data_IF_777894760140
#
_entry.id   IF_777894760140
#
_cell.length_a   1.000
_cell.length_b   1.000
_cell.length_c   1.000
_cell.angle_alpha   90.00
_cell.angle_beta   90.00
_cell.angle_gamma   90.00
#
_symmetry.space_group_name_H-M   'P 1'
#
loop_
_entity.id
_entity.type
_entity.pdbx_description
1 polymer ?
#
# COMPACT_ATOMS: atom_id res chain seq x y z
N UNK A 1 4.49 -22.38 -7.53
CA UNK A 1 5.50 -21.46 -6.57
C UNK A 1 5.34 -20.27 -6.14
N UNK A 2 4.82 -19.87 -5.00
CA UNK A 2 4.78 -18.50 -4.52
C UNK A 2 5.91 -17.73 -3.46
N UNK A 3 6.11 -16.48 -3.99
CA UNK A 3 7.55 -15.82 -3.80
C UNK A 3 6.51 -14.48 -3.43
N UNK A 4 7.05 -13.79 -2.58
CA UNK A 4 7.32 -12.01 -1.97
C UNK A 4 8.78 -11.88 -2.17
N UNK A 5 8.70 -10.75 -2.87
CA UNK A 5 10.49 -10.00 -3.01
C UNK A 5 10.32 -8.70 -3.06
N UNK A 6 10.67 -8.17 -2.83
CA UNK A 6 11.37 -6.34 -3.37
C UNK A 6 10.52 -6.14 -4.45
N UNK A 7 9.87 -5.17 -4.99
CA UNK A 7 9.93 -4.66 -5.99
C UNK A 7 10.63 -4.11 -7.12
N UNK A 8 10.49 -4.01 -8.35
CA UNK A 8 11.67 -3.24 -9.44
C UNK A 8 10.88 -2.85 -10.23
N UNK A 9 11.88 -1.82 -10.74
CA UNK A 9 11.03 -1.26 -12.19
C UNK A 9 10.00 -1.36 -13.45
N UNK A 10 10.45 -2.85 -13.16
CA UNK A 10 9.93 -3.75 -14.80
C UNK A 10 8.44 -3.96 -13.86
N UNK A 11 8.64 -4.33 -12.68
CA UNK A 11 6.87 -4.49 -11.81
C UNK A 11 5.68 -3.57 -11.98
N UNK A 12 6.15 -2.01 -12.28
CA UNK A 12 5.52 -1.05 -11.97
C UNK A 12 4.26 -1.28 -12.64
N UNK A 13 4.16 -1.68 -13.83
CA UNK A 13 3.22 -2.21 -15.19
C UNK A 13 2.38 -2.87 -14.27
N UNK A 14 2.38 -4.20 -13.94
CA UNK A 14 1.22 -5.04 -13.37
C UNK A 14 0.89 -4.33 -11.81
N UNK A 15 1.43 -3.78 -11.45
CA UNK A 15 1.39 -2.90 -9.84
C UNK A 15 0.32 -1.98 -10.39
N UNK A 16 0.54 -1.17 -11.04
CA UNK A 16 -0.59 -0.40 -11.72
C UNK A 16 -1.92 -1.02 -12.01
N UNK A 17 -1.86 -2.34 -12.77
CA UNK A 17 -2.67 -2.77 -12.47
C UNK A 17 -3.94 -3.08 -11.44
N UNK A 18 -2.90 -3.78 -10.47
CA UNK A 18 -3.60 -4.07 -9.17
C UNK A 18 -3.81 -2.77 -7.83
N UNK A 19 -3.27 -1.77 -8.33
CA UNK A 19 -3.94 -0.35 -8.31
C UNK A 19 -5.02 -0.02 -8.47
N UNK A 20 -5.13 -0.43 -10.00
CA UNK A 20 -6.50 -0.06 -10.23
C UNK A 20 -7.84 -1.04 -9.70
N UNK A 21 -7.18 -2.11 -10.31
CA UNK A 21 -8.35 -3.54 -9.09
C UNK A 21 -8.66 -2.92 -8.01
N UNK A 22 -7.73 -2.73 -7.23
CA UNK A 22 -8.34 -1.97 -5.75
C UNK A 22 -8.90 -0.76 -5.15
N UNK A 23 -9.00 0.01 -6.64
CA UNK A 23 -9.41 1.17 -6.44
C UNK A 23 -11.27 0.95 -7.17
N UNK A 24 -10.88 -0.57 -8.22
CA UNK A 24 -12.64 -0.97 -8.35
C UNK A 24 -13.29 -1.17 -7.38
N UNK A 25 -12.43 -1.87 -6.74
CA UNK A 25 -13.20 -2.58 -5.01
C UNK A 25 -13.39 -1.63 -4.68
N UNK A 26 -12.35 -0.21 -3.78
CA UNK A 26 -13.00 0.33 -3.13
C UNK A 26 -14.06 1.79 -3.96
N UNK A 27 -14.62 0.99 -5.05
CA UNK A 27 -15.61 2.13 -5.38
C UNK A 27 -15.40 3.42 -6.22
N UNK A 28 -14.03 3.65 -6.25
CA UNK A 28 -13.27 4.76 -6.59
C UNK A 28 -12.65 4.26 -8.04
N UNK A 29 -13.09 4.02 -8.67
CA UNK A 29 -11.97 3.72 -10.05
C UNK A 29 -11.57 4.63 -10.84
N UNK A 30 -12.18 5.78 -11.06
CA UNK A 30 -11.93 7.17 -11.47
C UNK A 30 -10.75 8.04 -10.51
N UNK A 31 -10.55 7.96 -9.30
CA UNK A 31 -9.50 8.02 -8.61
C UNK A 31 -7.84 7.82 -9.03
N UNK A 32 -8.32 6.58 -10.23
CA UNK A 32 -6.74 6.50 -10.10
C UNK A 32 -6.16 7.39 -11.47
N UNK A 33 -5.54 8.34 -11.37
CA UNK A 33 -4.70 9.19 -12.54
C UNK A 33 -3.42 8.95 -13.17
N UNK A 34 -2.41 8.37 -12.10
CA UNK A 34 -0.86 8.30 -12.27
C UNK A 34 -0.94 7.00 -13.32
N UNK A 35 0.04 7.39 -14.08
CA UNK A 35 0.66 6.65 -15.46
C UNK A 35 2.27 5.72 -14.93
N UNK A 36 2.30 4.87 -15.79
CA UNK A 36 3.63 3.77 -15.64
C UNK A 36 4.89 4.99 -15.48
N UNK A 37 4.78 5.66 -16.45
CA UNK A 37 5.65 6.83 -16.85
C UNK A 37 6.05 7.36 -15.43
N UNK A 38 5.56 8.42 -14.65
CA UNK A 38 5.16 9.03 -13.21
C UNK A 38 5.57 8.45 -12.19
N UNK A 39 5.44 6.64 -12.23
CA UNK A 39 5.54 5.77 -10.80
C UNK A 39 6.83 5.30 -11.20
N UNK A 40 7.45 5.57 -12.11
CA UNK A 40 9.02 5.68 -12.72
C UNK A 40 9.90 6.24 -12.22
N UNK A 41 9.34 7.43 -12.83
CA UNK A 41 9.65 8.83 -12.08
C UNK A 41 10.15 8.87 -10.26
N UNK A 42 8.82 8.67 -9.53
CA UNK A 42 9.03 8.80 -8.61
C UNK A 42 9.76 7.39 -7.34
N UNK A 43 9.08 6.60 -8.34
CA UNK A 43 10.17 5.05 -7.57
C UNK A 43 11.76 5.13 -8.08
N UNK A 44 12.15 5.81 -9.20
CA UNK A 44 13.29 5.42 -9.70
C UNK A 44 14.69 6.66 -9.24
N UNK A 45 13.71 7.66 -9.60
CA UNK A 45 14.16 9.02 -9.67
C UNK A 45 14.29 9.82 -8.51
N UNK A 46 13.24 9.54 -7.58
CA UNK A 46 13.02 9.98 -6.51
C UNK A 46 13.33 9.46 -5.05
N UNK A 47 12.85 8.04 -5.53
CA UNK A 47 12.73 7.28 -3.95
C UNK A 47 11.63 7.59 -3.32
N UNK A 48 10.76 7.90 -3.70
CA UNK A 48 9.44 8.05 -3.38
C UNK A 48 8.75 7.39 -1.67
N UNK A 49 8.65 6.11 -2.93
CA UNK A 49 8.26 5.16 -2.10
C UNK A 49 8.71 3.44 -2.65
N UNK A 50 8.59 2.62 -1.56
CA UNK A 50 9.07 0.95 -2.19
C UNK A 50 7.73 0.00 -2.20
N UNK A 51 7.98 -1.35 -2.35
CA UNK A 51 6.99 -1.48 -2.34
C UNK A 51 7.39 -3.63 -2.48
N UNK A 52 6.52 -4.24 -1.84
CA UNK A 52 6.87 -5.94 -2.44
C UNK A 52 5.76 -6.14 -3.67
N UNK A 53 6.23 -6.90 -4.08
CA UNK A 53 4.90 -8.27 -4.97
C UNK A 53 5.04 -9.74 -5.00
N UNK A 54 3.88 -10.01 -4.90
CA UNK A 54 3.72 -11.81 -4.29
C UNK A 54 3.79 -12.37 -6.29
N UNK A 55 5.02 -12.82 -6.18
CA UNK A 55 4.62 -13.37 -7.44
C UNK A 55 4.15 -15.23 -7.31
N UNK A 56 3.42 -15.49 -8.64
CA UNK A 56 2.92 -16.77 -8.69
C UNK A 56 3.08 -17.25 -9.94
N UNK A 57 4.18 -18.49 -10.40
CA UNK A 57 4.10 -19.02 -11.24
C UNK A 57 4.61 -17.43 -12.42
N UNK A 58 5.53 -16.67 -12.19
CA UNK A 58 5.89 -15.59 -12.88
C UNK A 58 4.99 -14.20 -13.41
N UNK A 59 3.94 -14.67 -12.64
CA UNK A 59 2.60 -13.66 -12.65
C UNK A 59 2.58 -12.46 -10.96
N UNK A 60 2.97 -11.34 -10.87
CA UNK A 60 2.38 -10.56 -10.00
C UNK A 60 1.07 -10.76 -9.77
N UNK A 61 0.61 -11.56 -8.61
CA UNK A 61 -0.98 -11.34 -8.54
C UNK A 61 -0.98 -10.68 -7.02
N UNK A 62 0.07 -9.89 -6.43
CA UNK A 62 -0.13 -9.01 -5.25
C UNK A 62 0.54 -8.01 -4.92
N UNK A 63 0.47 -7.25 -4.12
CA UNK A 63 1.58 -5.80 -4.05
C UNK A 63 1.62 -5.18 -2.50
N UNK A 64 2.58 -4.93 -1.65
CA UNK A 64 2.32 -3.85 -0.97
C UNK A 64 2.86 -2.88 -0.90
N UNK A 65 2.70 -1.49 -1.54
CA UNK A 65 3.50 -0.27 -0.96
C UNK A 65 3.35 0.73 -0.27
N UNK A 66 4.82 0.94 0.55
CA UNK A 66 5.14 1.71 1.43
C UNK A 66 5.86 2.93 0.95
N UNK A 67 6.00 3.71 2.03
CA UNK A 67 6.42 4.83 2.39
C UNK A 67 6.76 5.38 3.56
N UNK A 68 7.88 6.20 3.89
CA UNK A 68 8.40 6.58 4.77
C UNK A 68 7.85 8.07 5.38
N UNK A 69 6.96 8.64 6.45
CA UNK A 69 6.20 9.25 6.76
C UNK A 69 7.24 10.08 8.37
N UNK A 70 7.13 11.66 8.12
CA UNK A 70 7.80 11.94 9.56
C UNK A 70 6.36 12.26 10.59
N UNK A 71 6.37 11.70 11.81
CA UNK A 71 5.69 12.49 13.02
C UNK A 71 6.55 12.87 13.69
N UNK A 72 5.68 14.67 14.41
CA UNK A 72 6.61 15.21 15.00
C UNK A 72 6.57 14.42 16.50
N UNK A 73 5.42 13.80 17.03
CA UNK A 73 5.38 12.50 17.94
C UNK A 73 6.53 11.53 18.19
N UNK A 74 6.88 10.91 17.09
CA UNK A 74 7.65 9.31 16.95
C UNK A 74 8.78 9.77 16.16
N UNK A 75 8.88 10.67 15.33
CA UNK A 75 9.81 10.70 14.24
C UNK A 75 9.41 9.50 12.94
N UNK A 76 10.77 8.79 12.52
CA UNK A 76 10.50 8.07 11.49
C UNK A 76 9.35 7.16 11.69
N UNK A 77 8.03 7.31 10.59
CA UNK A 77 6.97 6.06 10.47
C UNK A 77 7.16 5.92 9.29
N UNK A 78 6.53 4.41 9.29
CA UNK A 78 6.20 3.97 7.77
C UNK A 78 4.36 3.65 7.93
N UNK A 79 4.36 4.30 6.55
CA UNK A 79 3.00 4.30 6.24
C UNK A 79 2.75 3.58 4.73
N UNK A 80 2.27 2.49 5.16
CA UNK A 80 0.99 1.54 4.18
C UNK A 80 0.45 1.90 3.13
N UNK A 81 0.82 2.11 2.53
CA UNK A 81 0.01 3.18 1.46
C UNK A 81 -0.84 1.75 0.79
N UNK A 82 -1.18 1.10 0.24
CA UNK A 82 -1.93 -0.09 -0.19
C UNK A 82 -1.48 -1.43 -0.17
N UNK A 83 -2.38 -2.15 0.06
CA UNK A 83 -2.04 -3.91 0.07
C UNK A 83 -3.23 -4.33 -0.82
N UNK A 84 -2.33 -5.28 -1.75
CA UNK A 84 -3.75 -5.63 -2.35
C UNK A 84 -3.57 -7.17 -2.88
N UNK A 85 -4.37 -8.35 -2.56
CA UNK A 85 -3.62 -9.52 -3.54
C UNK A 85 -5.64 -9.26 -4.36
N UNK A 86 -4.82 -10.23 -5.57
CA UNK A 86 -6.31 -10.01 -7.04
C UNK A 86 -7.15 -11.36 -6.76
N UNK A 87 -8.08 -10.74 -6.63
CA UNK A 87 -9.20 -11.36 -6.94
C UNK A 87 -9.54 -12.95 -6.76
N UNK A 88 -8.82 -13.51 -7.66
CA UNK A 88 -8.81 -15.23 -8.26
C UNK A 88 -7.60 -15.44 -7.41
N UNK A 89 -7.19 -15.21 -6.50
CA UNK A 89 -6.20 -15.88 -5.94
C UNK A 89 -6.01 -14.96 -3.61
N UNK A 90 -7.32 -14.35 -3.68
CA UNK A 90 -7.47 -14.19 -2.33
C UNK A 90 -7.78 -15.15 -1.60
N UNK A 91 -8.03 -15.01 -0.06
CA UNK A 91 -8.10 -16.40 0.72
C UNK A 91 -7.31 -17.43 1.00
N UNK A 92 -6.04 -17.68 0.94
CA UNK A 92 -5.03 -18.05 0.49
C UNK A 92 -3.64 -17.70 1.70
N UNK A 93 -4.24 -16.95 2.18
CA UNK A 93 -2.72 -16.06 3.19
C UNK A 93 -1.81 -15.00 2.59
N UNK A 94 -2.11 -14.85 1.23
CA UNK A 94 -1.18 -14.38 0.53
C UNK A 94 -1.05 -12.46 1.22
N UNK A 95 -2.14 -12.29 1.25
CA UNK A 95 -1.90 -11.12 2.03
C UNK A 95 -0.91 -10.82 3.23
N UNK A 96 -1.19 -11.81 4.14
CA UNK A 96 -0.45 -11.98 5.41
C UNK A 96 1.18 -12.19 5.08
N UNK A 97 1.68 -12.55 3.97
CA UNK A 97 3.03 -12.81 3.69
C UNK A 97 3.40 -11.43 3.55
N UNK A 98 2.47 -10.57 2.15
CA UNK A 98 2.85 -9.00 2.33
C UNK A 98 3.06 -8.49 3.14
N UNK A 99 1.81 -8.05 4.36
CA UNK A 99 1.84 -7.86 5.25
C UNK A 99 3.08 -7.94 6.04
N UNK A 100 3.27 -9.32 6.27
CA UNK A 100 4.85 -9.54 7.08
C UNK A 100 5.65 -8.51 6.84
N UNK A 101 5.66 -8.90 5.52
CA UNK A 101 7.67 -8.19 4.69
C UNK A 101 7.68 -7.26 5.12
N UNK A 102 6.44 -6.04 4.79
CA UNK A 102 6.57 -4.75 5.53
C UNK A 102 6.52 -4.73 6.77
N UNK A 103 6.19 -5.22 7.87
CA UNK A 103 6.22 -5.45 9.03
C UNK A 103 7.59 -5.53 9.28
N UNK A 104 8.06 -6.52 8.84
CA UNK A 104 9.60 -6.39 9.53
C UNK A 104 10.75 -5.47 8.60
N UNK A 105 10.27 -4.73 7.81
CA UNK A 105 11.23 -3.43 7.54
C UNK A 105 10.76 -2.60 8.36
N UNK A 106 9.40 -2.31 8.96
CA UNK A 106 9.36 -1.41 9.97
C UNK A 106 10.09 -1.91 11.25
N UNK A 107 10.20 -3.14 11.46
CA UNK A 107 11.06 -3.58 13.23
C UNK A 107 12.48 -3.31 12.34
N UNK A 108 13.25 -3.76 11.35
CA UNK A 108 14.55 -3.34 11.14
C UNK A 108 14.91 -1.66 11.50
N UNK A 109 14.09 -1.20 10.52
CA UNK A 109 14.60 -0.18 10.39
C UNK A 109 13.59 0.81 11.20
N UNK A 110 13.56 0.10 13.02
CA UNK A 110 13.09 0.75 13.91
C UNK A 110 12.19 1.93 14.05
N UNK A 111 11.64 1.80 13.25
CA UNK A 111 10.36 2.67 13.41
C UNK A 111 9.21 3.09 14.34
N UNK A 112 8.88 4.06 15.04
CA UNK A 112 7.69 4.04 16.30
C UNK A 112 6.62 3.58 16.24
N UNK A 113 6.40 3.90 14.55
CA UNK A 113 5.13 3.47 14.23
C UNK A 113 4.60 2.98 12.96
N UNK A 114 4.10 1.84 12.71
CA UNK A 114 3.72 1.95 11.27
C UNK A 114 1.98 1.83 11.21
N UNK A 115 1.45 2.46 10.22
CA UNK A 115 0.29 3.23 9.77
C UNK A 115 -0.07 2.66 8.42
N UNK A 116 -1.72 2.63 8.45
CA UNK A 116 -2.01 2.42 7.41
C UNK A 116 -3.87 3.10 7.51
N UNK A 117 -4.57 3.07 6.69
CA UNK A 117 -6.19 3.31 6.69
C UNK A 117 -6.54 2.17 6.12
N UNK A 118 -8.13 2.01 6.91
CA UNK A 118 -8.79 0.80 6.13
C UNK A 118 -10.34 1.89 5.38
N UNK A 119 -10.75 1.46 4.59
CA UNK A 119 -12.28 2.09 4.23
C UNK A 119 -13.39 1.17 5.62
N UNK A 120 -14.02 1.84 6.50
CA UNK A 120 -14.52 1.69 7.46
C UNK A 120 -15.92 0.84 7.22
N UNK A 121 -16.13 0.35 6.07
CA UNK A 121 -17.47 -0.73 5.45
C UNK A 121 -16.60 -2.26 4.93
N UNK A 122 -15.15 -2.06 5.01
CA UNK A 122 -14.58 -3.15 4.35
C UNK A 122 -13.85 -4.02 5.76
N UNK A 123 -15.26 -4.72 5.79
CA UNK A 123 -14.76 -5.77 6.92
C UNK A 123 -13.89 -6.58 7.03
N UNK A 124 -13.75 -7.46 5.76
CA UNK A 124 -12.79 -8.12 5.83
C UNK A 124 -11.41 -8.03 5.82
N UNK A 125 -11.08 -6.66 5.66
CA UNK A 125 -9.70 -6.06 5.72
C UNK A 125 -9.48 -5.60 7.31
N UNK A 126 -10.72 -4.92 8.16
CA UNK A 126 -10.80 -4.53 9.15
C UNK A 126 -10.37 -6.00 9.95
N UNK A 127 -10.92 -7.14 9.77
CA UNK A 127 -11.09 -8.59 10.67
C UNK A 127 -9.36 -8.69 10.38
N UNK A 128 -9.08 -8.77 9.14
CA UNK A 128 -7.59 -9.25 9.33
C UNK A 128 -6.54 -8.62 9.65
N UNK A 129 -6.70 -7.13 9.86
CA UNK A 129 -5.48 -6.51 10.67
C UNK A 129 -5.97 -6.37 12.16
N UNK A 130 -7.07 -6.64 12.72
CA UNK A 130 -7.59 -7.11 14.27
C UNK A 130 -6.54 -8.01 14.68
N UNK A 131 -6.35 -9.34 13.49
CA UNK A 131 -5.45 -10.31 14.01
C UNK A 131 -3.83 -9.75 14.55
N UNK A 132 -3.52 -8.83 14.00
CA UNK A 132 -1.70 -8.46 14.53
C UNK A 132 -2.19 -7.22 15.94
N UNK A 133 -3.44 -6.76 16.57
CA UNK A 133 -3.56 -6.55 17.75
C UNK A 133 -3.52 -4.85 17.65
N UNK A 134 -3.80 -4.35 15.93
CA UNK A 134 -3.91 -3.03 15.95
C UNK A 134 -4.93 -2.62 16.50
N UNK A 135 -4.36 -0.67 16.68
CA UNK A 135 -4.86 0.61 17.15
C UNK A 135 -6.01 1.01 15.91
N UNK A 136 -7.23 1.06 16.24
CA UNK A 136 -8.14 1.71 15.35
C UNK A 136 -8.46 2.95 15.37
N UNK A 137 -7.95 4.09 14.94
CA UNK A 137 -7.96 5.48 15.55
C UNK A 137 -9.08 6.09 14.64
N UNK A 138 -10.54 6.18 15.10
CA UNK A 138 -11.40 7.26 14.03
C UNK A 138 -11.57 8.67 14.73
N UNK A 139 -10.88 9.57 15.99
CA UNK A 139 -10.86 10.28 15.97
C UNK A 139 -10.60 11.49 15.09
N UNK A 140 -9.61 11.33 14.08
CA UNK A 140 -8.72 11.70 12.96
C UNK A 140 -10.00 11.84 11.99
N UNK A 141 -9.79 13.20 11.29
CA UNK A 141 -10.43 13.57 9.99
C UNK A 141 -9.81 13.43 9.23
N UNK A 142 -9.87 13.13 7.63
CA UNK A 142 -8.88 13.18 6.53
C UNK A 142 -9.34 14.38 6.18
N UNK A 143 -8.31 15.34 5.64
CA UNK A 143 -8.23 16.65 4.90
C UNK A 143 -7.46 16.53 3.85
N UNK A 144 -8.08 16.88 2.73
CA UNK A 144 -7.39 17.23 1.49
C UNK A 144 -7.89 18.02 0.46
N UNK A 145 -6.84 18.92 -0.15
CA UNK A 145 -6.94 19.96 -0.97
C UNK A 145 -6.33 18.71 -2.36
N UNK A 146 -7.28 18.59 -3.16
CA UNK A 146 -6.59 18.12 -4.36
C UNK A 146 -6.32 19.42 -5.91
N UNK A 147 -6.03 19.02 -6.64
CA UNK A 147 -5.15 19.41 -7.52
C UNK A 147 -5.68 20.83 -7.91
N UNK A 148 -7.03 21.54 -7.78
CA UNK A 148 -7.53 22.34 -8.77
C UNK A 148 -7.57 23.76 -7.15
N UNK A 149 -7.48 22.59 -6.39
CA UNK A 149 -8.06 23.37 -4.80
C UNK A 149 -6.38 24.04 -4.57
N UNK A 150 -5.80 23.42 -4.84
CA UNK A 150 -4.09 23.89 -5.02
C UNK A 150 -3.61 25.13 -5.57
N UNK A 151 -4.10 25.08 -6.81
CA UNK A 151 -3.90 25.82 -7.37
C UNK A 151 -4.20 27.41 -7.15
N UNK A 152 -5.36 26.94 -6.49
CA UNK A 152 -6.38 28.70 -6.09
C UNK A 152 -5.83 28.91 -4.73
N UNK A 153 -4.87 28.49 -3.98
CA UNK A 153 -4.33 28.78 -2.94
C UNK A 153 -4.04 30.47 -2.76
#
# INVERSE_FOLDING_TARGET
MVLVRKGKESDLVPVLELVKELARFEKAPDEVEVTVAEMKKWFSEESLFDFFVLEKNDNIVGMALYYYKYSTWKGKCLFLEDIIITESERKKGYGKLLFDEVAKIAKREQVRRMEWQVLAWNKPAIEFYKKYNSNFDDEWINCKLIDGQIQSV
#
